data_IF_017678766693
#
_entry.id   IF_017678766693
#
_cell.length_a   1.000
_cell.length_b   1.000
_cell.length_c   1.000
_cell.angle_alpha   90.00
_cell.angle_beta   90.00
_cell.angle_gamma   90.00
#
_symmetry.space_group_name_H-M   'P 1'
#
loop_
_entity.id
_entity.type
_entity.pdbx_description
1 polymer ?
#
# COMPACT_ATOMS: atom_id res chain seq x y z
N UNK A 1 15.56 -39.97 -6.96
CA UNK A 1 14.63 -40.76 -6.58
C UNK A 1 15.06 -41.77 -8.12
N UNK A 2 15.39 -43.06 -8.37
CA UNK A 2 15.87 -43.64 -9.75
C UNK A 2 14.00 -44.09 -10.15
N UNK A 3 14.03 -43.18 -11.17
CA UNK A 3 12.76 -44.13 -11.79
C UNK A 3 12.40 -45.18 -12.62
N UNK A 4 11.82 -46.11 -11.71
CA UNK A 4 11.59 -47.17 -12.67
C UNK A 4 10.69 -46.92 -13.94
N UNK A 5 10.71 -46.96 -15.28
CA UNK A 5 10.19 -46.40 -16.34
C UNK A 5 9.19 -47.52 -15.70
N UNK A 6 7.95 -46.66 -15.57
CA UNK A 6 6.39 -47.79 -15.74
C UNK A 6 6.19 -47.84 -16.94
N UNK A 7 5.69 -49.07 -17.41
CA UNK A 7 4.94 -49.89 -18.80
C UNK A 7 4.02 -48.77 -19.28
N UNK A 8 4.47 -47.84 -20.47
CA UNK A 8 2.87 -47.69 -20.79
C UNK A 8 2.23 -47.77 -21.23
N UNK A 9 0.93 -47.78 -20.81
CA UNK A 9 -0.52 -48.50 -21.13
C UNK A 9 -1.15 -47.76 -22.10
N UNK A 10 -1.39 -48.85 -22.72
CA UNK A 10 -2.19 -48.48 -24.19
C UNK A 10 -3.87 -48.14 -24.07
N UNK A 11 -4.41 -47.34 -24.58
CA UNK A 11 -5.57 -46.69 -24.75
C UNK A 11 -6.44 -47.63 -25.44
N UNK A 12 -6.22 -48.57 -26.24
CA UNK A 12 -6.91 -48.94 -27.33
C UNK A 12 -7.56 -50.28 -26.38
N UNK A 13 -6.89 -51.17 -25.86
CA UNK A 13 -7.86 -52.36 -24.55
C UNK A 13 -9.00 -51.93 -24.20
N UNK A 14 -8.93 -50.59 -23.83
CA UNK A 14 -9.56 -49.56 -22.62
C UNK A 14 -11.03 -49.40 -23.34
N UNK A 15 -10.63 -49.19 -24.63
CA UNK A 15 -11.79 -48.21 -25.67
C UNK A 15 -12.26 -49.75 -26.06
N UNK A 16 -11.95 -50.87 -26.54
CA UNK A 16 -12.82 -52.11 -26.91
C UNK A 16 -13.63 -52.53 -25.80
N UNK A 17 -13.23 -52.64 -24.53
CA UNK A 17 -13.68 -53.09 -22.87
C UNK A 17 -14.91 -51.67 -23.18
N UNK A 18 -14.48 -51.14 -23.16
CA UNK A 18 -15.78 -50.02 -23.16
C UNK A 18 -16.82 -50.68 -24.05
N UNK A 19 -16.44 -50.58 -25.57
CA UNK A 19 -17.17 -50.93 -26.71
C UNK A 19 -17.93 -52.21 -26.73
N UNK A 20 -17.24 -52.83 -26.02
CA UNK A 20 -17.58 -54.75 -25.99
C UNK A 20 -18.62 -55.37 -25.59
N UNK A 21 -19.51 -54.87 -24.64
CA UNK A 21 -21.50 -55.02 -24.58
C UNK A 21 -22.36 -54.52 -25.54
N UNK A 22 -22.20 -52.93 -25.77
CA UNK A 22 -23.03 -52.12 -26.42
C UNK A 22 -22.86 -52.48 -27.84
N UNK A 23 -21.88 -53.07 -28.58
CA UNK A 23 -21.01 -53.79 -29.44
C UNK A 23 -21.99 -55.08 -29.92
N UNK A 24 -22.21 -55.98 -28.95
CA UNK A 24 -22.01 -57.31 -28.80
C UNK A 24 -23.80 -57.26 -28.57
N UNK A 25 -24.19 -56.19 -27.71
CA UNK A 25 -25.82 -56.38 -28.29
C UNK A 25 -26.35 -55.82 -29.29
N UNK A 26 -25.93 -54.53 -29.98
CA UNK A 26 -26.07 -54.11 -31.70
C UNK A 26 -26.01 -55.62 -32.62
N UNK A 27 -24.76 -56.61 -32.28
CA UNK A 27 -24.52 -57.56 -33.12
C UNK A 27 -25.27 -58.99 -32.88
N UNK A 28 -26.31 -58.86 -32.04
CA UNK A 28 -27.06 -59.83 -31.56
C UNK A 28 -28.76 -59.45 -32.13
N UNK A 29 -28.89 -57.82 -32.36
CA UNK A 29 -30.11 -57.18 -32.78
C UNK A 29 -30.05 -57.67 -34.28
N UNK A 30 -29.02 -57.12 -35.09
CA UNK A 30 -28.37 -57.30 -36.23
C UNK A 30 -29.01 -59.22 -36.49
N UNK A 31 -28.55 -60.06 -35.84
CA UNK A 31 -28.20 -61.40 -36.36
C UNK A 31 -29.69 -61.85 -36.09
N UNK A 32 -30.33 -61.34 -35.40
CA UNK A 32 -31.88 -61.31 -35.52
C UNK A 32 -32.53 -60.74 -36.66
N UNK A 33 -32.19 -59.65 -37.23
CA UNK A 33 -32.92 -59.45 -38.17
C UNK A 33 -32.36 -60.07 -39.42
N UNK A 34 -31.25 -60.48 -39.71
CA UNK A 34 -30.87 -61.84 -40.84
C UNK A 34 -31.31 -63.37 -40.27
N UNK A 35 -32.35 -63.20 -39.14
CA UNK A 35 -33.28 -64.25 -39.28
C UNK A 35 -32.63 -65.68 -38.65
N UNK A 36 -31.22 -65.38 -38.25
CA UNK A 36 -30.07 -66.50 -37.22
C UNK A 36 -30.65 -66.46 -36.00
N UNK A 37 -31.74 -65.46 -35.43
CA UNK A 37 -31.80 -65.92 -34.15
C UNK A 37 -33.61 -65.70 -34.18
N UNK A 38 -34.46 -66.73 -33.58
CA UNK A 38 -35.70 -66.46 -33.54
C UNK A 38 -36.89 -64.70 -33.16
N UNK A 39 -35.91 -63.62 -32.48
CA UNK A 39 -36.02 -61.94 -32.50
C UNK A 39 -36.72 -61.52 -33.52
N UNK A 40 -37.90 -60.74 -33.80
CA UNK A 40 -38.47 -60.00 -34.83
C UNK A 40 -37.86 -58.83 -34.49
N UNK A 41 -36.91 -58.62 -35.34
CA UNK A 41 -36.60 -57.26 -35.96
C UNK A 41 -36.76 -56.64 -36.85
N UNK A 42 -36.86 -55.22 -37.14
CA UNK A 42 -37.41 -54.67 -38.23
C UNK A 42 -35.63 -53.88 -38.58
N UNK A 43 -36.04 -53.25 -39.95
CA UNK A 43 -34.99 -52.63 -40.63
C UNK A 43 -34.44 -51.51 -40.42
N UNK A 44 -35.63 -50.72 -39.40
CA UNK A 44 -35.85 -49.02 -39.04
C UNK A 44 -35.00 -49.54 -37.43
N UNK A 45 -34.97 -50.83 -36.90
CA UNK A 45 -34.51 -50.93 -35.51
C UNK A 45 -33.02 -51.19 -35.45
N UNK A 46 -32.15 -51.54 -36.44
CA UNK A 46 -31.01 -51.86 -36.62
C UNK A 46 -30.39 -49.94 -37.10
N UNK A 47 -31.21 -49.49 -37.75
CA UNK A 47 -30.84 -48.18 -38.12
C UNK A 47 -30.69 -47.17 -36.72
N UNK A 48 -31.81 -47.21 -36.20
CA UNK A 48 -31.77 -46.50 -34.45
C UNK A 48 -30.62 -46.45 -34.08
N UNK A 49 -30.58 -48.45 -33.82
CA UNK A 49 -29.71 -48.65 -32.73
C UNK A 49 -28.57 -48.25 -32.91
N UNK A 50 -28.07 -48.22 -34.38
CA UNK A 50 -27.12 -47.96 -34.97
C UNK A 50 -26.34 -47.00 -35.03
N UNK A 51 -27.76 -45.73 -35.15
CA UNK A 51 -27.03 -44.20 -34.89
C UNK A 51 -27.20 -44.03 -33.30
N UNK A 52 -27.66 -44.92 -32.27
CA UNK A 52 -27.28 -44.48 -30.97
C UNK A 52 -25.56 -44.76 -30.46
N UNK A 53 -25.32 -46.29 -31.24
CA UNK A 53 -23.92 -46.86 -31.25
C UNK A 53 -23.37 -45.74 -31.79
N UNK A 54 -23.65 -45.32 -32.91
CA UNK A 54 -22.93 -44.38 -33.28
C UNK A 54 -21.88 -42.71 -32.59
N UNK A 55 -23.07 -42.67 -32.08
CA UNK A 55 -22.79 -41.21 -30.95
C UNK A 55 -22.22 -42.03 -29.63
N UNK A 56 -22.12 -43.00 -29.29
CA UNK A 56 -21.54 -43.72 -27.97
C UNK A 56 -19.99 -43.83 -28.36
N UNK A 57 -20.02 -44.31 -29.72
CA UNK A 57 -18.04 -44.52 -30.28
C UNK A 57 -17.83 -43.20 -29.52
N UNK A 58 -18.56 -42.23 -30.72
CA UNK A 58 -17.65 -40.43 -30.48
C UNK A 58 -17.96 -40.24 -29.21
N UNK A 59 -18.26 -40.88 -27.52
CA UNK A 59 -18.09 -40.16 -26.46
C UNK A 59 -17.01 -41.00 -25.46
N UNK A 60 -17.05 -41.89 -26.26
CA UNK A 60 -15.88 -43.49 -25.56
C UNK A 60 -14.65 -42.41 -25.02
N UNK A 61 -14.02 -41.33 -26.04
CA UNK A 61 -12.60 -41.11 -26.07
C UNK A 61 -12.83 -40.12 -24.60
N UNK A 62 -13.97 -39.80 -24.50
CA UNK A 62 -14.28 -38.81 -23.09
C UNK A 62 -14.21 -39.49 -21.79
N UNK A 63 -14.44 -40.86 -21.78
CA UNK A 63 -14.83 -41.83 -20.70
C UNK A 63 -13.61 -41.55 -20.20
N UNK A 64 -13.26 -41.72 -18.47
CA UNK A 64 -12.76 -41.81 -17.56
C UNK A 64 -11.81 -42.84 -17.34
N UNK A 65 -12.53 -43.97 -17.94
CA UNK A 65 -11.86 -45.29 -18.31
C UNK A 65 -10.68 -45.19 -18.99
N UNK A 66 -10.81 -44.99 -20.27
CA UNK A 66 -10.46 -44.47 -21.21
C UNK A 66 -8.74 -43.74 -21.35
N UNK A 67 -10.06 -42.73 -20.49
CA UNK A 67 -8.64 -41.19 -20.09
C UNK A 67 -7.58 -41.71 -19.20
N UNK A 68 -7.69 -42.42 -18.15
CA UNK A 68 -7.09 -43.07 -17.26
C UNK A 68 -5.28 -43.78 -17.59
N UNK A 69 -5.67 -44.12 -19.49
CA UNK A 69 -4.52 -44.46 -19.80
C UNK A 69 -3.78 -43.46 -20.35
N UNK A 70 -4.19 -42.10 -20.68
CA UNK A 70 -3.46 -41.36 -20.77
C UNK A 70 -2.88 -40.77 -19.55
N UNK A 71 -3.33 -40.21 -19.09
CA UNK A 71 -2.71 -39.64 -17.13
C UNK A 71 -2.00 -40.53 -16.57
N UNK A 72 -2.24 -42.09 -16.93
CA UNK A 72 -1.26 -42.84 -16.38
C UNK A 72 0.48 -42.54 -17.08
N UNK A 73 0.05 -41.79 -18.26
CA UNK A 73 1.20 -42.05 -19.36
C UNK A 73 1.81 -41.03 -19.18
N UNK A 74 1.70 -39.83 -19.08
CA UNK A 74 1.88 -38.64 -18.74
C UNK A 74 2.07 -37.91 -17.23
N UNK A 75 1.56 -39.11 -16.30
CA UNK A 75 2.34 -38.58 -14.42
C UNK A 75 3.76 -38.37 -14.14
N UNK A 76 4.42 -38.88 -14.96
CA UNK A 76 5.64 -38.99 -15.08
C UNK A 76 6.29 -37.41 -15.57
N UNK A 77 5.64 -37.46 -16.48
CA UNK A 77 6.11 -35.59 -17.08
C UNK A 77 5.53 -34.44 -15.69
N UNK A 78 4.18 -35.10 -15.48
CA UNK A 78 3.33 -34.18 -14.16
C UNK A 78 4.55 -33.90 -13.03
N UNK A 79 4.79 -35.36 -12.83
CA UNK A 79 5.85 -35.52 -11.57
C UNK A 79 7.45 -34.62 -11.48
N UNK A 80 7.69 -34.63 -12.79
CA UNK A 80 8.44 -33.41 -13.36
C UNK A 80 8.51 -32.01 -12.86
N UNK A 81 7.60 -31.39 -13.70
CA UNK A 81 6.78 -29.90 -13.72
C UNK A 81 6.85 -29.40 -11.98
N UNK A 82 6.30 -30.72 -11.31
CA UNK A 82 6.12 -30.46 -9.91
C UNK A 82 7.60 -30.29 -8.89
N UNK A 83 8.51 -31.44 -9.47
CA UNK A 83 9.66 -31.02 -9.07
C UNK A 83 10.26 -30.10 -9.37
N UNK A 84 10.05 -29.51 -10.55
CA UNK A 84 10.65 -28.03 -11.02
C UNK A 84 10.11 -27.09 -9.67
N UNK A 85 8.87 -27.10 -9.95
CA UNK A 85 8.04 -26.17 -8.94
C UNK A 85 8.28 -26.19 -7.45
N UNK A 86 8.57 -27.39 -7.02
CA UNK A 86 9.21 -27.79 -5.98
C UNK A 86 10.52 -26.82 -5.11
N UNK A 87 11.07 -26.90 -6.58
CA UNK A 87 12.72 -26.84 -6.29
C UNK A 87 12.83 -24.73 -5.88
N UNK A 88 11.93 -24.16 -7.57
CA UNK A 88 11.37 -22.96 -7.35
C UNK A 88 11.13 -21.95 -6.54
N UNK A 89 10.35 -22.91 -5.68
CA UNK A 89 9.75 -21.93 -4.23
C UNK A 89 9.90 -22.94 -2.79
N UNK A 90 11.05 -22.96 -2.68
CA UNK A 90 11.81 -23.79 -1.72
C UNK A 90 12.42 -22.43 -0.75
N UNK A 91 11.13 -22.71 0.72
CA UNK A 91 11.89 -22.05 1.53
C UNK A 91 12.67 -23.18 2.74
N UNK A 92 13.59 -22.09 3.60
CA UNK A 92 13.70 -22.40 4.53
C UNK A 92 13.22 -21.59 5.82
N UNK A 93 12.35 -22.48 6.48
CA UNK A 93 12.13 -22.01 8.36
C UNK A 93 12.67 -23.15 9.40
N UNK A 94 13.43 -22.53 10.40
CA UNK A 94 13.75 -23.12 11.57
C UNK A 94 14.77 -24.36 10.99
N UNK A 95 15.75 -24.00 9.87
CA UNK A 95 16.95 -24.99 9.34
C UNK A 95 15.93 -26.18 9.17
N UNK A 96 14.83 -26.11 8.68
CA UNK A 96 14.38 -27.33 7.99
C UNK A 96 14.09 -26.33 6.02
N UNK A 97 14.03 -26.98 5.31
CA UNK A 97 13.82 -26.56 3.88
C UNK A 97 12.91 -27.55 3.27
N UNK A 98 11.38 -26.61 2.78
CA UNK A 98 10.25 -27.35 1.99
C UNK A 98 9.86 -26.19 1.12
N UNK A 99 9.25 -26.98 0.05
CA UNK A 99 8.40 -26.20 -0.89
C UNK A 99 7.31 -25.20 -0.20
N UNK A 100 7.05 -24.06 -0.82
CA UNK A 100 5.91 -23.60 -0.14
C UNK A 100 5.10 -23.33 -1.59
N UNK A 101 3.72 -23.70 -1.44
CA UNK A 101 3.01 -24.01 -2.67
C UNK A 101 1.70 -25.10 -2.44
N UNK A 102 1.23 -25.40 -3.31
CA UNK A 102 -0.13 -25.88 -3.60
C UNK A 102 0.40 -26.32 -5.44
N UNK A 103 0.58 -28.32 -5.18
CA UNK A 103 0.90 -28.99 -6.06
C UNK A 103 -0.63 -29.57 -7.00
N UNK A 104 -2.05 -29.14 -6.57
CA UNK A 104 -3.03 -29.73 -6.71
C UNK A 104 -3.55 -29.28 -8.44
N UNK A 105 -2.85 -27.93 -9.00
CA UNK A 105 -3.20 -27.03 -10.34
C UNK A 105 -2.98 -27.88 -10.87
N UNK A 106 -1.75 -28.41 -10.42
CA UNK A 106 -0.77 -29.68 -12.35
C UNK A 106 -1.24 -30.69 -12.22
N UNK A 107 -2.58 -31.67 -11.53
CA UNK A 107 -3.45 -32.75 -11.74
C UNK A 107 -4.18 -31.70 -11.89
N UNK A 108 -5.22 -31.04 -11.86
CA UNK A 108 -6.33 -30.40 -12.62
C UNK A 108 -5.42 -30.02 -13.99
N UNK A 109 -4.69 -29.34 -13.89
CA UNK A 109 -4.22 -29.48 -15.40
C UNK A 109 -4.22 -30.44 -16.13
N UNK A 110 -3.73 -31.62 -16.02
CA UNK A 110 -3.02 -32.73 -16.47
C UNK A 110 -5.02 -33.19 -17.41
N UNK A 111 -5.54 -33.16 -16.21
CA UNK A 111 -7.00 -33.70 -16.49
C UNK A 111 -7.90 -33.05 -17.56
N UNK A 112 -7.77 -31.41 -17.30
CA UNK A 112 -8.35 -31.13 -18.40
C UNK A 112 -8.05 -30.63 -19.72
N UNK A 113 -6.34 -31.37 -20.17
CA UNK A 113 -5.77 -31.64 -21.28
C UNK A 113 -5.99 -33.09 -22.00
N UNK A 114 -6.42 -34.34 -21.06
CA UNK A 114 -6.86 -35.62 -21.02
C UNK A 114 -8.30 -36.13 -22.06
N UNK A 115 -9.20 -35.12 -20.99
CA UNK A 115 -10.60 -35.35 -21.35
C UNK A 115 -11.42 -34.14 -20.91
N UNK A 116 -12.83 -34.38 -21.22
CA UNK A 116 -13.77 -32.71 -21.70
C UNK A 116 -14.40 -33.03 -20.62
N UNK A 117 -15.05 -32.55 -19.09
CA UNK A 117 -15.69 -33.31 -18.34
C UNK A 117 -17.67 -32.99 -18.60
N UNK A 118 -17.45 -31.62 -19.12
CA UNK A 118 -18.82 -31.59 -19.89
C UNK A 118 -19.21 -32.32 -20.83
N UNK A 119 -18.41 -32.91 -21.81
CA UNK A 119 -18.96 -34.04 -22.26
C UNK A 119 -19.26 -35.61 -21.77
N UNK A 120 -18.09 -35.65 -20.90
CA UNK A 120 -18.89 -36.84 -20.02
C UNK A 120 -19.70 -36.96 -18.88
N UNK A 121 -20.04 -35.41 -18.57
CA UNK A 121 -21.14 -35.44 -17.12
C UNK A 121 -22.53 -35.90 -18.24
N UNK A 122 -22.26 -35.55 -19.73
CA UNK A 122 -23.63 -35.08 -20.37
C UNK A 122 -24.22 -36.48 -20.80
N UNK A 123 -22.81 -37.06 -21.36
CA UNK A 123 -23.81 -38.38 -21.61
C UNK A 123 -24.43 -39.68 -21.17
N UNK A 124 -24.37 -39.60 -19.39
CA UNK A 124 -25.20 -40.08 -18.77
C UNK A 124 -26.91 -39.90 -19.01
N UNK A 125 -27.18 -38.49 -19.40
CA UNK A 125 -28.21 -37.74 -20.07
C UNK A 125 -28.61 -38.32 -20.98
N UNK A 126 -27.72 -37.94 -21.86
CA UNK A 126 -28.22 -38.07 -23.30
C UNK A 126 -28.63 -39.23 -23.68
N UNK A 127 -27.62 -40.79 -23.51
CA UNK A 127 -27.83 -42.06 -23.96
C UNK A 127 -30.08 -42.40 -23.94
N UNK A 128 -30.21 -42.44 -22.18
CA UNK A 128 -31.92 -42.91 -22.34
C UNK A 128 -32.60 -41.69 -23.07
N UNK A 129 -32.08 -40.34 -23.39
CA UNK A 129 -33.07 -39.20 -24.01
C UNK A 129 -32.83 -39.84 -25.82
N UNK A 130 -31.83 -39.97 -26.20
CA UNK A 130 -31.58 -40.50 -27.77
C UNK A 130 -32.65 -42.14 -27.59
N UNK A 131 -32.18 -42.82 -26.24
CA UNK A 131 -33.15 -44.08 -26.92
C UNK A 131 -34.82 -43.59 -26.35
N UNK A 132 -35.31 -42.44 -26.09
CA UNK A 132 -36.76 -42.04 -25.82
C UNK A 132 -36.88 -41.38 -27.17
N UNK A 133 -35.96 -40.59 -27.81
CA UNK A 133 -35.94 -40.31 -29.23
C UNK A 133 -36.09 -41.51 -30.08
N UNK A 134 -35.33 -42.57 -30.28
CA UNK A 134 -35.72 -43.34 -31.16
C UNK A 134 -36.67 -44.51 -30.88
N UNK A 135 -37.36 -44.04 -30.05
CA UNK A 135 -38.92 -44.89 -29.56
C UNK A 135 -40.22 -44.08 -30.37
N UNK A 136 -40.40 -42.72 -29.72
CA UNK A 136 -40.80 -41.93 -31.09
C UNK A 136 -40.81 -41.80 -32.33
N UNK A 137 -39.14 -42.23 -32.85
CA UNK A 137 -38.90 -42.15 -34.42
C UNK A 137 -39.55 -43.96 -35.01
N UNK A 138 -39.36 -44.73 -33.75
CA UNK A 138 -40.12 -46.30 -33.80
C UNK A 138 -41.71 -46.15 -34.46
N UNK A 139 -42.21 -45.98 -33.33
CA UNK A 139 -43.81 -45.67 -33.43
C UNK A 139 -44.14 -44.70 -34.52
N UNK A 140 -43.33 -43.37 -35.45
CA UNK A 140 -43.98 -42.81 -35.54
C UNK A 140 -43.57 -43.47 -37.56
N UNK A 141 -42.71 -44.34 -37.59
CA UNK A 141 -42.54 -44.97 -38.71
C UNK A 141 -43.39 -46.29 -39.04
N UNK A 142 -44.01 -46.39 -37.80
CA UNK A 142 -45.02 -47.87 -38.22
C UNK A 142 -46.15 -47.68 -37.80
N UNK A 143 -46.82 -46.35 -37.38
CA UNK A 143 -48.06 -45.90 -37.40
C UNK A 143 -48.89 -46.18 -38.49
N UNK A 144 -49.65 -46.73 -39.06
CA UNK A 144 -50.83 -47.02 -40.18
C UNK A 144 -51.67 -45.76 -40.29
N UNK A 145 -52.28 -45.59 -41.27
CA UNK A 145 -53.06 -45.16 -41.96
C UNK A 145 -54.96 -45.30 -41.79
N UNK A 146 -54.92 -46.49 -41.08
CA UNK A 146 -56.02 -47.13 -40.25
C UNK A 146 -57.31 -47.13 -41.62
N UNK A 147 -57.29 -46.89 -42.76
CA UNK A 147 -58.04 -46.79 -43.56
C UNK A 147 -58.25 -47.75 -44.31
N UNK A 148 -58.76 -48.48 -43.80
CA UNK A 148 -58.70 -50.30 -44.69
C UNK A 148 -60.66 -50.52 -44.15
N UNK A 149 -61.02 -51.29 -45.42
CA UNK A 149 -62.07 -52.34 -45.39
C UNK A 149 -62.37 -53.51 -45.57
N UNK A 150 -60.88 -53.93 -45.06
CA UNK A 150 -60.96 -55.60 -45.90
C UNK A 150 -60.50 -55.84 -44.35
N UNK A 151 -60.75 -57.07 -43.38
CA UNK A 151 -60.18 -57.39 -42.22
C UNK A 151 -58.49 -58.19 -42.28
N UNK A 152 -58.48 -58.17 -43.31
CA UNK A 152 -56.86 -59.39 -43.28
C UNK A 152 -56.22 -57.48 -44.07
N UNK A 153 -56.58 -56.94 -44.33
CA UNK A 153 -55.77 -55.30 -44.35
C UNK A 153 -55.64 -55.00 -43.34
N UNK A 154 -56.43 -54.99 -42.17
CA UNK A 154 -56.45 -54.23 -40.72
C UNK A 154 -55.78 -55.32 -39.76
N UNK A 155 -55.44 -56.30 -40.08
CA UNK A 155 -54.78 -57.13 -39.69
C UNK A 155 -53.14 -57.25 -39.69
N UNK A 156 -52.76 -56.90 -40.88
CA UNK A 156 -51.46 -56.50 -41.40
C UNK A 156 -51.07 -54.94 -40.76
N UNK A 157 -52.17 -53.92 -40.80
CA UNK A 157 -51.62 -53.29 -40.57
C UNK A 157 -51.72 -52.99 -39.04
N UNK A 158 -52.04 -53.75 -37.70
CA UNK A 158 -51.97 -54.19 -36.64
C UNK A 158 -50.62 -55.06 -36.09
N UNK A 159 -49.88 -55.31 -37.23
CA UNK A 159 -48.75 -56.41 -37.31
C UNK A 159 -47.53 -55.78 -37.33
N UNK A 160 -47.92 -55.11 -37.73
CA UNK A 160 -46.75 -53.60 -38.40
C UNK A 160 -46.96 -52.53 -37.31
N UNK A 161 -47.91 -52.02 -36.87
CA UNK A 161 -48.04 -50.94 -35.62
C UNK A 161 -47.30 -51.74 -34.22
N UNK A 162 -47.34 -53.16 -34.07
CA UNK A 162 -46.88 -53.95 -32.97
C UNK A 162 -45.70 -53.95 -33.27
N UNK A 163 -45.02 -54.36 -33.99
CA UNK A 163 -43.65 -54.52 -34.69
C UNK A 163 -42.77 -53.39 -34.56
N UNK A 164 -43.54 -52.13 -34.82
CA UNK A 164 -43.11 -50.78 -34.41
C UNK A 164 -42.53 -50.36 -33.05
N UNK A 165 -43.69 -50.84 -32.23
CA UNK A 165 -43.68 -50.71 -30.83
C UNK A 165 -42.51 -51.79 -30.31
N UNK A 166 -42.49 -52.92 -30.74
CA UNK A 166 -41.14 -53.68 -30.48
C UNK A 166 -39.70 -53.10 -30.79
N UNK A 167 -39.71 -52.43 -31.87
CA UNK A 167 -38.47 -51.47 -32.31
C UNK A 167 -38.39 -50.15 -31.19
N UNK A 168 -39.43 -49.90 -30.83
CA UNK A 168 -39.67 -48.08 -29.92
C UNK A 168 -39.10 -48.91 -28.39
N UNK A 169 -39.47 -50.04 -27.96
CA UNK A 169 -38.58 -51.36 -26.70
C UNK A 169 -37.38 -51.46 -26.67
N UNK A 170 -36.88 -51.71 -27.83
CA UNK A 170 -35.81 -52.29 -28.38
C UNK A 170 -34.47 -50.65 -28.20
N UNK A 171 -34.86 -50.00 -28.72
CA UNK A 171 -34.23 -48.25 -28.74
C UNK A 171 -34.17 -48.08 -27.03
N UNK A 172 -35.33 -47.82 -26.43
CA UNK A 172 -35.33 -47.58 -25.30
C UNK A 172 -34.59 -48.13 -23.76
N UNK A 173 -34.14 -49.64 -23.98
CA UNK A 173 -33.93 -50.63 -23.38
C UNK A 173 -32.26 -50.34 -23.63
N UNK A 174 -31.60 -50.32 -25.10
CA UNK A 174 -30.65 -49.45 -25.41
C UNK A 174 -30.19 -48.22 -24.65
N UNK A 175 -31.00 -46.99 -25.01
CA UNK A 175 -30.22 -46.12 -24.47
C UNK A 175 -30.02 -46.13 -23.08
N UNK A 176 -30.96 -46.62 -22.46
CA UNK A 176 -30.42 -46.82 -20.55
C UNK A 176 -29.40 -47.87 -20.15
N UNK A 177 -29.50 -48.61 -21.14
CA UNK A 177 -28.31 -49.60 -20.65
C UNK A 177 -27.19 -49.00 -21.26
N UNK A 178 -27.04 -48.40 -22.36
CA UNK A 178 -26.05 -47.44 -22.18
C UNK A 178 -25.28 -46.54 -21.35
N UNK A 179 -26.05 -45.74 -21.07
CA UNK A 179 -26.20 -44.99 -19.83
C UNK A 179 -25.67 -45.66 -18.45
N UNK A 180 -26.10 -46.76 -18.56
CA UNK A 180 -26.13 -47.32 -17.11
C UNK A 180 -24.30 -47.84 -17.05
N UNK A 181 -24.14 -48.85 -18.34
CA UNK A 181 -22.56 -48.77 -18.68
C UNK A 181 -21.80 -47.96 -18.99
N UNK A 182 -22.02 -46.46 -19.32
CA UNK A 182 -21.72 -45.21 -19.36
C UNK A 182 -20.70 -45.00 -17.96
N UNK A 183 -21.73 -44.96 -16.77
CA UNK A 183 -21.47 -44.37 -15.75
C UNK A 183 -20.69 -45.34 -14.80
N UNK A 184 -20.74 -46.76 -14.98
CA UNK A 184 -20.00 -47.75 -14.30
C UNK A 184 -18.70 -47.62 -14.87
N UNK A 185 -17.97 -47.25 -16.11
CA UNK A 185 -16.87 -47.19 -16.38
C UNK A 185 -15.99 -45.67 -16.53
N UNK A 186 -17.17 -45.06 -15.92
CA UNK A 186 -16.61 -43.30 -15.93
C UNK A 186 -16.36 -43.31 -14.19
N UNK A 187 -17.37 -44.30 -13.23
CA UNK A 187 -17.03 -43.90 -11.58
C UNK A 187 -15.48 -44.91 -11.57
N UNK A 188 -15.74 -45.90 -12.27
CA UNK A 188 -14.19 -46.74 -11.94
C UNK A 188 -13.10 -46.23 -12.51
N UNK A 189 -13.11 -45.15 -13.92
CA UNK A 189 -12.52 -44.50 -14.30
C UNK A 189 -11.85 -43.25 -13.28
N UNK A 190 -12.63 -42.99 -12.73
CA UNK A 190 -12.73 -41.27 -12.05
C UNK A 190 -11.59 -42.17 -10.72
N UNK A 191 -12.02 -43.29 -9.88
CA UNK A 191 -11.46 -43.82 -8.84
C UNK A 191 -10.42 -44.41 -8.85
N UNK A 192 -9.57 -45.01 -10.00
CA UNK A 192 -8.04 -44.82 -10.60
C UNK A 192 -7.36 -43.99 -10.63
N UNK A 193 -7.93 -42.87 -11.12
CA UNK A 193 -7.42 -41.33 -11.39
C UNK A 193 -6.97 -41.01 -10.00
N UNK A 194 -8.42 -40.93 -9.23
CA UNK A 194 -8.43 -40.47 -8.00
C UNK A 194 -7.29 -40.70 -7.10
N UNK A 195 -6.96 -42.24 -7.15
CA UNK A 195 -5.89 -43.12 -6.33
C UNK A 195 -4.62 -42.38 -6.49
N UNK A 196 -4.39 -42.80 -7.90
CA UNK A 196 -3.37 -42.00 -8.43
C UNK A 196 -2.40 -40.47 -7.77
N UNK A 197 -3.69 -40.01 -7.56
CA UNK A 197 -3.57 -38.39 -7.52
C UNK A 197 -3.31 -38.99 -6.18
N UNK A 198 -3.82 -39.02 -5.21
CA UNK A 198 -4.04 -38.94 -3.91
C UNK A 198 -2.50 -39.86 -2.99
N UNK A 199 -1.95 -40.65 -4.14
CA UNK A 199 -0.84 -41.59 -4.25
C UNK A 199 0.26 -40.54 -4.20
N UNK A 200 0.16 -39.86 -5.28
CA UNK A 200 1.37 -39.35 -5.88
C UNK A 200 1.59 -37.71 -4.34
N UNK A 201 0.46 -37.34 -4.05
CA UNK A 201 0.45 -36.26 -3.30
C UNK A 201 0.68 -36.89 -1.69
N UNK A 202 0.85 -37.79 -1.26
CA UNK A 202 1.23 -38.69 0.01
C UNK A 202 2.85 -38.31 -0.36
N UNK A 203 3.44 -38.75 -1.82
CA UNK A 203 5.11 -38.68 -1.92
C UNK A 203 5.25 -37.68 -2.03
N UNK A 204 4.71 -36.39 -2.16
CA UNK A 204 5.03 -34.95 -1.70
C UNK A 204 4.89 -34.09 -0.52
N UNK A 205 4.31 -34.97 0.28
CA UNK A 205 3.35 -34.72 1.44
C UNK A 205 4.60 -34.02 2.26
N UNK A 206 5.40 -34.45 2.39
CA UNK A 206 7.10 -34.38 3.64
C UNK A 206 7.73 -33.26 2.41
N UNK A 207 7.56 -32.94 1.42
CA UNK A 207 8.82 -31.84 0.87
C UNK A 207 7.80 -30.54 0.51
N UNK A 208 6.19 -30.06 0.96
CA UNK A 208 5.69 -29.41 1.09
C UNK A 208 5.23 -28.67 2.61
N UNK A 209 5.54 -27.83 2.66
CA UNK A 209 5.25 -26.80 3.72
C UNK A 209 3.76 -26.69 4.00
N UNK A 210 2.95 -26.82 5.53
CA UNK A 210 1.94 -27.39 5.64
C UNK A 210 1.59 -26.24 6.59
N UNK A 211 0.27 -25.40 6.01
CA UNK A 211 0.24 -24.18 7.44
C UNK A 211 0.76 -24.07 8.61
N UNK A 212 0.00 -24.79 9.25
CA UNK A 212 0.22 -25.01 10.60
C UNK A 212 1.31 -25.25 11.12
N UNK A 213 2.54 -26.16 10.40
CA UNK A 213 3.58 -26.53 10.19
C UNK A 213 4.30 -25.19 10.36
N UNK A 214 4.32 -24.48 9.11
CA UNK A 214 4.99 -23.13 9.51
C UNK A 214 4.26 -22.26 10.71
N UNK A 215 3.51 -21.98 11.27
CA UNK A 215 3.09 -21.42 12.24
C UNK A 215 3.61 -22.06 13.49
N UNK A 216 3.44 -23.05 13.92
CA UNK A 216 4.39 -23.71 14.67
C UNK A 216 6.06 -23.42 15.17
N UNK A 217 6.26 -23.55 13.62
CA UNK A 217 8.08 -23.68 13.73
C UNK A 217 8.48 -21.93 14.18
N UNK A 218 7.39 -20.93 12.83
CA UNK A 218 7.40 -19.90 13.41
C UNK A 218 7.41 -19.59 14.77
N UNK A 219 6.33 -19.55 15.79
CA UNK A 219 6.12 -19.68 17.28
C UNK A 219 7.45 -20.11 18.29
N UNK A 220 8.08 -21.19 17.56
CA UNK A 220 9.13 -22.02 18.48
C UNK A 220 10.12 -21.08 18.14
N UNK A 221 10.83 -20.64 16.87
CA UNK A 221 11.62 -19.59 16.34
C UNK A 221 11.69 -18.41 17.16
N UNK A 222 10.30 -17.97 17.18
CA UNK A 222 10.40 -16.90 18.07
C UNK A 222 10.72 -16.73 19.47
N UNK A 223 9.76 -17.70 20.14
CA UNK A 223 10.56 -18.21 21.45
C UNK A 223 12.07 -18.15 21.34
N UNK A 224 12.44 -18.99 21.26
CA UNK A 224 13.62 -18.96 21.03
C UNK A 224 14.93 -17.76 20.83
N UNK A 225 14.71 -17.21 20.05
CA UNK A 225 14.27 -15.73 20.01
C UNK A 225 14.88 -14.50 21.18
N UNK A 226 13.45 -15.01 21.56
CA UNK A 226 12.88 -14.01 22.92
C UNK A 226 14.13 -14.72 24.17
N UNK A 227 14.11 -16.34 24.42
CA UNK A 227 14.99 -16.57 25.38
C UNK A 227 16.72 -16.32 25.32
N UNK A 228 16.93 -16.24 23.71
CA UNK A 228 18.71 -15.78 23.39
C UNK A 228 18.77 -14.33 24.25
N UNK A 229 17.72 -13.14 23.86
CA UNK A 229 17.87 -12.42 24.00
C UNK A 229 17.47 -12.10 25.18
N UNK A 230 17.16 -12.42 26.49
CA UNK A 230 16.88 -12.69 27.64
C UNK A 230 18.14 -13.14 28.22
N UNK A 231 18.83 -13.97 28.13
CA UNK A 231 19.83 -14.44 28.20
C UNK A 231 21.16 -13.15 28.05
N UNK A 232 20.77 -12.73 26.48
CA UNK A 232 22.09 -11.40 26.10
C UNK A 232 21.70 -10.40 27.47
N UNK A 233 20.48 -10.08 27.36
CA UNK A 233 19.96 -8.88 28.27
C UNK A 233 20.85 -9.52 29.98
N UNK A 234 20.52 -10.32 30.55
CA UNK A 234 21.23 -10.72 31.73
C UNK A 234 23.04 -10.74 31.94
N UNK A 235 23.70 -11.14 30.68
CA UNK A 235 24.84 -10.91 30.36
C UNK A 235 25.47 -9.67 30.45
N UNK A 236 24.58 -8.63 29.79
CA UNK A 236 25.05 -7.84 29.61
C UNK A 236 24.38 -6.26 31.00
N UNK A 237 23.46 -7.15 31.63
CA UNK A 237 23.34 -6.09 32.74
C UNK A 237 24.43 -6.81 34.01
N UNK A 238 25.10 -6.64 33.33
CA UNK A 238 26.66 -7.42 34.53
C UNK A 238 26.61 -6.22 35.41
N UNK A 239 27.29 -6.77 36.78
CA UNK A 239 27.80 -4.91 38.10
C UNK A 239 28.78 -4.49 37.11
N UNK A 240 29.54 -5.05 36.32
CA UNK A 240 30.64 -4.02 35.65
C UNK A 240 29.47 -2.49 34.87
N UNK A 241 28.29 -3.15 34.18
CA UNK A 241 27.55 -2.13 33.53
C UNK A 241 26.78 -1.58 34.34
N UNK A 242 26.15 -1.91 35.64
CA UNK A 242 25.62 -1.00 36.50
C UNK A 242 26.55 0.32 37.12
N UNK A 243 27.43 -0.52 37.50
CA UNK A 243 28.50 0.28 38.14
C UNK A 243 29.21 1.67 37.25
N UNK A 244 29.56 1.24 35.97
CA UNK A 244 29.76 2.49 35.10
C UNK A 244 28.43 3.41 35.12
N UNK A 245 27.19 3.19 34.60
CA UNK A 245 26.01 3.57 35.12
C UNK A 245 26.15 4.98 35.89
N UNK A 246 26.74 4.39 37.29
CA UNK A 246 26.30 4.89 38.83
C UNK A 246 27.43 5.53 38.47
N UNK A 247 28.71 5.67 37.83
CA UNK A 247 30.13 6.20 37.73
C UNK A 247 29.16 7.28 36.63
N UNK A 248 28.79 6.98 35.83
CA UNK A 248 28.27 8.35 34.97
C UNK A 248 27.25 9.39 35.43
N UNK A 249 26.48 8.46 36.47
CA UNK A 249 25.27 9.93 36.58
C UNK A 249 26.17 10.72 38.03
N UNK A 250 26.97 9.86 38.60
CA UNK A 250 27.89 10.27 39.48
C UNK A 250 28.42 11.98 39.00
N UNK A 251 29.32 11.71 37.93
CA UNK A 251 30.07 12.31 37.37
C UNK A 251 28.95 13.87 36.34
N UNK A 252 28.17 13.49 36.41
CA UNK A 252 27.34 14.66 36.02
C UNK A 252 26.47 15.21 36.97
N UNK A 253 26.32 14.27 37.69
CA UNK A 253 25.75 14.83 39.13
C UNK A 253 27.21 15.99 39.58
N UNK A 254 27.94 15.81 40.08
CA UNK A 254 29.29 16.75 40.32
C UNK A 254 29.12 18.09 38.95
N UNK A 255 29.17 17.61 37.41
CA UNK A 255 29.67 18.28 36.44
C UNK A 255 28.11 19.28 36.61
N UNK A 256 27.01 19.28 37.49
CA UNK A 256 25.69 20.47 37.45
C UNK A 256 25.94 20.75 39.08
N UNK A 257 26.95 20.27 40.08
CA UNK A 257 26.77 21.19 40.77
C UNK A 257 27.70 22.20 40.76
N UNK A 258 28.70 21.61 39.68
CA UNK A 258 29.95 23.05 39.82
C UNK A 258 29.49 24.28 38.50
N UNK A 259 28.56 23.59 37.93
CA UNK A 259 28.04 24.40 36.83
C UNK A 259 26.86 26.09 37.76
N UNK A 260 26.28 24.93 38.78
CA UNK A 260 25.58 25.65 39.33
C UNK A 260 26.04 26.62 40.62
N UNK A 261 27.63 26.32 41.53
CA UNK A 261 27.84 26.95 41.74
C UNK A 261 29.03 28.27 40.66
N UNK A 262 29.27 28.35 39.80
CA UNK A 262 29.82 28.99 38.84
C UNK A 262 28.98 29.92 38.51
N UNK A 263 27.16 29.80 37.96
CA UNK A 263 26.72 30.14 37.58
C UNK A 263 25.79 31.30 39.17
N UNK A 264 25.86 30.83 40.45
CA UNK A 264 25.37 31.58 41.70
C UNK A 264 26.82 32.54 41.73
N UNK A 265 27.93 31.97 41.23
CA UNK A 265 28.99 33.01 41.70
C UNK A 265 29.31 34.03 40.48
N UNK A 266 28.76 34.05 39.43
CA UNK A 266 28.29 34.94 38.28
C UNK A 266 27.53 35.54 38.50
N UNK A 267 26.17 35.53 39.02
CA UNK A 267 25.03 36.26 40.04
C UNK A 267 25.58 37.44 40.64
N UNK A 268 26.39 36.60 41.69
CA UNK A 268 26.48 37.70 42.55
C UNK A 268 27.34 38.80 42.11
N UNK A 269 28.61 38.22 40.76
CA UNK A 269 29.59 39.70 40.35
C UNK A 269 28.41 39.90 39.72
N UNK A 270 27.71 39.79 38.80
CA UNK A 270 26.73 40.66 37.91
C UNK A 270 25.96 41.65 39.01
N UNK A 271 25.49 41.22 40.36
CA UNK A 271 24.71 41.72 41.36
C UNK A 271 25.52 42.82 42.15
N UNK A 272 27.22 42.61 42.13
CA UNK A 272 27.70 43.70 42.67
C UNK A 272 28.57 45.10 41.21
N UNK A 273 28.30 44.52 40.03
CA UNK A 273 28.26 45.41 39.35
C UNK A 273 27.45 46.06 39.21
N UNK A 274 26.20 45.77 38.52
CA UNK A 274 25.20 46.56 38.77
C UNK A 274 24.59 47.63 40.27
N UNK A 275 25.29 47.03 41.16
CA UNK A 275 25.35 48.16 42.69
C UNK A 275 26.44 49.09 42.22
N UNK A 276 27.76 48.85 41.64
CA UNK A 276 28.34 50.20 41.26
C UNK A 276 27.90 51.02 40.67
N UNK A 277 27.48 50.17 39.23
CA UNK A 277 26.70 50.84 38.14
C UNK A 277 26.25 52.14 38.76
N UNK A 278 24.77 51.50 39.33
CA UNK A 278 23.99 52.76 40.04
C UNK A 278 24.72 53.81 40.97
N UNK A 279 25.55 53.25 41.77
CA UNK A 279 26.52 54.39 42.78
C UNK A 279 27.17 55.35 42.01
N UNK A 280 27.72 54.97 40.55
CA UNK A 280 28.20 55.94 39.67
C UNK A 280 27.39 56.63 38.92
N UNK A 281 26.39 56.16 38.71
CA UNK A 281 24.86 56.99 37.37
C UNK A 281 24.80 58.02 39.16
N UNK A 282 24.32 57.65 40.16
CA UNK A 282 23.54 58.90 41.39
C UNK A 282 24.71 59.64 41.65
N UNK A 283 26.32 59.40 41.60
CA UNK A 283 27.29 60.06 41.69
C UNK A 283 27.37 61.23 40.49
N UNK A 284 27.32 60.78 39.31
CA UNK A 284 27.23 61.77 38.07
C UNK A 284 25.82 62.67 38.44
N UNK A 285 24.98 62.20 38.70
CA UNK A 285 23.55 62.84 38.67
C UNK A 285 23.57 64.31 39.77
N UNK A 286 24.48 63.68 40.95
CA UNK A 286 24.57 65.11 41.81
C UNK A 286 25.65 65.72 41.46
N UNK A 287 27.01 65.19 41.04
CA UNK A 287 27.69 66.18 39.91
C UNK A 287 27.03 67.07 39.12
N UNK A 288 25.99 66.50 38.13
CA UNK A 288 25.36 67.39 37.13
C UNK A 288 24.40 68.40 37.66
N UNK A 289 23.74 67.99 39.12
CA UNK A 289 23.27 69.21 39.38
C UNK A 289 23.53 69.99 39.96
N UNK A 290 25.33 69.82 40.62
CA UNK A 290 25.46 70.95 41.52
C UNK A 290 26.13 72.07 39.88
N UNK A 291 26.71 71.19 38.83
CA UNK A 291 27.23 72.01 37.61
C UNK A 291 25.93 72.78 37.42
N UNK A 292 24.53 72.41 37.20
CA UNK A 292 23.70 73.32 36.71
C UNK A 292 23.61 74.44 37.97
N UNK A 293 23.67 74.13 39.27
CA UNK A 293 23.31 75.53 40.18
C UNK A 293 25.07 76.45 39.92
N UNK A 294 25.85 75.57 39.68
CA UNK A 294 27.22 76.26 39.16
C UNK A 294 26.50 77.52 37.79
N UNK A 295 25.89 76.79 36.96
CA UNK A 295 25.98 77.89 35.79
C UNK A 295 24.62 78.97 36.31
N UNK A 296 23.70 78.60 36.92
CA UNK A 296 22.45 79.59 37.49
C UNK A 296 23.09 80.54 37.94
N UNK A 297 23.96 80.72 39.18
CA UNK A 297 25.04 81.43 39.22
C UNK A 297 25.83 82.13 38.78
N UNK A 298 26.30 81.44 37.67
CA UNK A 298 27.12 82.65 36.63
C UNK A 298 26.01 82.99 35.76
N UNK A 299 24.95 82.46 35.54
CA UNK A 299 24.11 83.54 35.01
C UNK A 299 23.42 84.73 35.40
N UNK A 300 23.55 84.91 36.73
CA UNK A 300 22.96 85.59 37.76
C UNK A 300 23.90 87.08 37.57
N UNK A 301 25.15 86.83 37.86
CA UNK A 301 26.43 87.52 38.19
C UNK A 301 26.81 87.92 36.47
N UNK A 302 26.42 87.44 35.41
CA UNK A 302 26.54 88.33 34.12
C UNK A 302 25.07 88.71 34.22
N UNK A 303 24.24 89.01 34.27
CA UNK A 303 22.89 90.13 34.25
C UNK A 303 23.37 90.94 35.05
N UNK A 304 23.61 90.47 36.19
CA UNK A 304 24.69 91.67 37.79
C UNK A 304 25.39 92.66 36.58
N UNK A 305 26.32 92.19 36.01
CA UNK A 305 27.48 92.85 35.18
C UNK A 305 27.20 93.41 33.86
N UNK A 306 26.23 92.90 33.57
CA UNK A 306 25.58 93.79 32.06
C UNK A 306 24.51 94.89 32.60
N UNK A 307 23.81 94.26 33.65
CA UNK A 307 22.95 96.11 34.29
C UNK A 307 24.50 97.38 35.14
N UNK A 308 25.04 96.45 35.24
CA UNK A 308 26.30 97.55 35.69
C UNK A 308 27.21 98.21 34.79
N UNK A 309 27.20 97.72 33.67
CA UNK A 309 27.62 97.80 32.76
C UNK A 309 26.72 98.98 31.76
N UNK A 310 25.39 98.79 31.51
CA UNK A 310 24.54 99.60 30.95
C UNK A 310 24.22 100.93 32.03
N UNK A 311 24.21 101.07 32.89
CA UNK A 311 24.21 101.84 33.71
C UNK A 311 25.27 103.06 33.74
N UNK A 312 26.88 102.10 33.90
CA UNK A 312 27.55 103.40 33.78
C UNK A 312 27.49 104.28 32.14
N UNK A 313 27.57 103.30 31.16
CA UNK A 313 26.54 103.41 30.06
C UNK A 313 26.24 104.78 29.54
N UNK A 314 25.10 104.96 30.35
CA UNK A 314 23.72 105.80 30.85
C UNK A 314 24.90 107.17 30.95
N UNK A 315 25.41 107.22 32.41
CA UNK A 315 26.21 107.76 32.79
C UNK A 315 27.01 108.84 32.46
N UNK A 316 28.33 108.02 31.64
CA UNK A 316 29.13 108.18 31.00
C UNK A 316 28.37 109.52 29.81
N UNK A 317 27.07 108.95 28.95
CA UNK A 317 26.11 109.57 28.28
C UNK A 317 25.92 110.77 28.77
N UNK A 318 25.60 110.81 30.05
CA UNK A 318 24.64 111.93 31.02
C UNK A 318 26.23 112.64 30.73
N UNK A 319 26.90 112.32 31.55
CA UNK A 319 28.58 113.08 31.84
C UNK A 319 28.83 113.81 30.51
N UNK A 320 28.97 113.30 29.44
CA UNK A 320 29.30 113.47 27.99
C UNK A 320 28.02 114.66 27.39
N UNK A 321 27.02 115.00 27.67
CA UNK A 321 26.00 115.90 27.51
C UNK A 321 26.38 116.79 28.16
N UNK A 322 26.57 116.78 29.29
CA UNK A 322 27.23 117.59 30.46
C UNK A 322 28.11 119.15 30.29
N UNK A 323 29.11 117.91 29.61
CA UNK A 323 31.04 118.47 29.32
C UNK A 323 29.82 119.43 27.59
N UNK A 324 29.29 119.06 26.81
CA UNK A 324 29.56 119.62 25.85
C UNK A 324 28.36 120.86 26.40
N UNK A 325 27.34 120.77 26.95
CA UNK A 325 27.14 122.10 27.67
C UNK A 325 27.78 123.08 27.91
N UNK A 326 28.52 122.72 28.97
CA UNK A 326 29.33 123.63 29.72
C UNK A 326 30.50 123.95 28.80
N UNK A 327 31.07 123.77 27.83
CA UNK A 327 31.94 123.93 26.51
C UNK A 327 31.20 125.22 25.36
N UNK A 328 29.85 125.01 25.45
CA UNK A 328 28.98 126.04 24.33
C UNK A 328 28.83 126.76 25.84
N UNK A 329 28.66 126.72 26.92
CA UNK A 329 28.82 128.05 28.00
C UNK A 329 29.55 128.72 28.18
N UNK A 330 31.14 128.69 28.14
CA UNK A 330 32.41 128.66 28.22
C UNK A 330 32.82 129.62 27.36
N UNK A 331 32.32 128.85 25.84
CA UNK A 331 32.10 129.90 24.82
C UNK A 331 31.53 131.11 24.24
N UNK A 332 30.61 131.03 24.77
CA UNK A 332 29.65 131.98 24.67
C UNK A 332 30.16 132.83 25.59
N UNK A 333 30.43 132.58 26.79
CA UNK A 333 31.55 133.17 27.77
C UNK A 333 32.42 134.50 27.24
N UNK A 334 33.44 133.54 26.64
CA UNK A 334 34.29 134.19 25.49
C UNK A 334 33.76 135.05 24.47
N UNK A 335 33.08 134.63 23.89
CA UNK A 335 32.30 135.88 22.80
C UNK A 335 31.46 136.73 23.37
N UNK A 336 31.17 136.87 24.40
CA UNK A 336 30.72 138.34 25.30
C UNK A 336 31.87 138.93 25.42
N UNK A 337 33.12 138.10 26.14
CA UNK A 337 34.38 139.25 26.62
C UNK A 337 34.94 139.46 25.89
N UNK A 338 35.11 139.30 24.43
CA UNK A 338 35.53 139.49 23.28
C UNK A 338 34.75 140.42 22.89
N UNK A 339 33.72 140.70 22.40
CA UNK A 339 32.63 141.78 22.22
C UNK A 339 33.00 143.26 23.24
N UNK A 340 33.20 142.73 24.48
CA UNK A 340 33.22 143.61 25.63
C UNK A 340 34.82 144.69 25.44
N UNK A 341 35.80 143.66 25.22
CA UNK A 341 36.87 144.05 24.70
C UNK A 341 36.93 145.18 24.01
N UNK A 342 36.22 144.05 22.62
CA UNK A 342 35.79 145.44 21.56
C UNK A 342 35.25 146.76 21.74
N UNK A 343 34.75 146.90 22.57
CA UNK A 343 33.66 148.18 22.79
C UNK A 343 34.79 148.80 23.85
N UNK A 344 35.44 148.30 24.46
CA UNK A 344 36.95 148.84 25.54
C UNK A 344 37.59 149.81 24.73
N UNK A 345 37.91 148.84 23.79
CA UNK A 345 39.26 149.37 22.67
C UNK A 345 38.55 150.59 21.61
N UNK A 346 37.85 150.20 21.74
CA UNK A 346 37.23 151.57 20.88
C UNK A 346 37.10 152.70 21.96
N UNK A 347 36.78 152.83 23.21
CA UNK A 347 36.25 153.89 24.03
C UNK A 347 38.18 154.75 24.87
N UNK A 348 38.63 153.47 24.67
CA UNK A 348 40.02 154.30 25.20
C UNK A 348 40.55 154.71 23.50
N UNK A 349 40.45 154.48 22.82
CA UNK A 349 40.76 155.74 21.29
C UNK A 349 40.32 156.80 21.28
N UNK A 350 39.32 156.72 21.90
CA UNK A 350 38.51 158.20 22.07
C UNK A 350 38.90 159.22 22.97
N UNK A 351 38.89 158.60 24.11
CA UNK A 351 40.05 159.68 25.13
C UNK A 351 41.08 159.62 25.34
N UNK A 352 41.77 159.44 23.89
CA UNK A 352 43.27 159.48 23.52
C UNK A 352 43.32 160.78 22.28
N UNK A 353 41.95 161.41 21.99
CA UNK A 353 42.39 162.33 21.27
C UNK A 353 41.76 163.52 21.74
N UNK A 354 41.04 163.96 22.93
CA UNK A 354 40.78 165.08 23.79
C UNK A 354 41.79 165.42 24.61
N UNK A 355 43.35 164.97 24.73
CA UNK A 355 44.56 165.77 25.35
C UNK A 355 45.13 166.57 24.68
N UNK A 356 44.70 167.28 23.21
CA UNK A 356 45.74 167.92 22.21
C UNK A 356 44.88 168.98 21.80
#
# INVERSE_FOLDING_TARGET
>A
MTKIPKQKVSSFPRFLIILSIPLLMFCTLFLAYVKYISLKTEFHTIIIIGFILLIFLLFIKHNAWYSFSKYHNSIDETNDHIDEYLKDNELEIAGRKKAYGNINHFFDNQLRKIRNDHFSNTAASIFPTLGILGTFTAIAISMPDFSVESQAALDKEITTLLSGVGTAFYASIYGIFLSLWWVFFEKRGLTKIQNSIEETKILYHDKIWNKDEIEILTLIQNKTQNDNLLQKLEDTVNPQFIQTLNNVVESKIELFQKLNTEHLGFESKLTNRHEKLIESFDLNAKKQAQLLENYEKLHEKMLEMNSGTSNSLSEYNTFAKALKSEIYSVLASFELISSDIKSLGQDMIRKKYEDS
#
